data_IF_951611241192
#
_entry.id   IF_951611241192
#
_cell.length_a   1.000
_cell.length_b   1.000
_cell.length_c   1.000
_cell.angle_alpha   90.00
_cell.angle_beta   90.00
_cell.angle_gamma   90.00
#
_symmetry.space_group_name_H-M   'P 1'
#
loop_
_entity.id
_entity.type
_entity.pdbx_description
1 polymer ?
#
# COMPACT_ATOMS: atom_id res chain seq x y z
N UNK A 1 0.81 -11.63 -41.20
CA UNK A 1 2.20 -10.32 -40.20
C UNK A 1 1.42 -9.18 -39.51
N UNK A 2 1.43 -8.90 -39.03
CA UNK A 2 0.73 -7.78 -38.60
C UNK A 2 1.45 -6.67 -39.22
N UNK A 3 1.25 -5.17 -39.48
CA UNK A 3 1.73 -4.22 -40.53
C UNK A 3 2.38 -3.40 -39.36
N UNK A 4 2.78 -2.76 -39.48
CA UNK A 4 4.48 -1.31 -38.83
C UNK A 4 2.60 -0.88 -38.35
N UNK A 5 2.14 -0.04 -38.78
CA UNK A 5 0.58 0.37 -38.90
C UNK A 5 -0.19 -0.38 -37.04
N UNK A 6 -1.00 -1.44 -37.17
CA UNK A 6 -0.80 -2.37 -36.22
C UNK A 6 -0.21 -2.36 -35.30
N UNK A 7 1.15 -2.24 -35.61
CA UNK A 7 1.76 -2.50 -34.35
C UNK A 7 1.93 -0.86 -33.78
N UNK A 8 2.16 -0.11 -34.39
CA UNK A 8 2.16 0.88 -33.80
C UNK A 8 1.04 1.73 -32.63
N UNK A 9 -0.08 1.17 -33.42
CA UNK A 9 -1.19 1.58 -32.47
C UNK A 9 -1.63 0.25 -31.33
N UNK A 10 -0.56 -0.74 -31.43
CA UNK A 10 -0.97 -1.76 -30.02
C UNK A 10 0.52 -1.14 -29.25
N UNK A 11 1.57 -0.71 -29.51
CA UNK A 11 2.04 0.16 -28.64
C UNK A 11 1.44 0.89 -27.63
N UNK A 12 0.85 1.83 -28.74
CA UNK A 12 0.57 3.40 -28.15
C UNK A 12 -0.81 2.95 -27.24
N UNK A 13 -1.54 1.60 -27.16
CA UNK A 13 -2.34 1.23 -26.62
C UNK A 13 -1.83 0.31 -25.48
N UNK A 14 -0.74 -0.09 -25.55
CA UNK A 14 -0.10 -0.41 -24.45
C UNK A 14 0.55 0.76 -23.21
N UNK A 15 0.89 1.85 -23.75
CA UNK A 15 1.67 2.65 -23.22
C UNK A 15 0.51 3.53 -22.31
N UNK A 16 -0.70 3.86 -23.11
CA UNK A 16 -1.82 4.31 -22.44
C UNK A 16 -1.95 3.81 -21.14
N UNK A 17 -2.23 1.83 -21.33
CA UNK A 17 -2.85 1.62 -20.29
C UNK A 17 -0.98 1.31 -19.33
N UNK A 18 -0.32 1.38 -19.59
CA UNK A 18 1.11 1.16 -18.45
C UNK A 18 1.00 2.72 -17.76
N UNK A 19 0.53 4.21 -18.47
CA UNK A 19 0.59 5.08 -17.73
C UNK A 19 -0.22 5.01 -16.06
N UNK A 20 -1.76 4.89 -16.70
CA UNK A 20 -2.78 4.79 -15.43
C UNK A 20 -1.99 3.32 -14.62
N UNK A 21 -1.43 2.31 -15.12
CA UNK A 21 -0.73 1.42 -13.83
C UNK A 21 0.13 2.01 -13.16
N UNK A 22 1.24 2.52 -14.03
CA UNK A 22 2.18 3.04 -13.52
C UNK A 22 1.54 4.24 -12.11
N UNK A 23 0.78 4.99 -12.00
CA UNK A 23 -0.08 6.18 -11.58
C UNK A 23 0.03 5.27 -10.24
N UNK A 24 -1.30 3.97 -10.37
CA UNK A 24 -1.39 3.47 -9.12
C UNK A 24 -0.58 3.16 -8.42
N UNK A 25 0.22 2.18 -8.77
CA UNK A 25 1.40 1.71 -8.45
C UNK A 25 2.25 3.20 -7.21
N UNK A 26 2.65 4.38 -7.97
CA UNK A 26 2.92 5.25 -7.39
C UNK A 26 2.36 5.68 -6.53
N UNK A 27 0.75 5.66 -6.59
CA UNK A 27 -0.08 6.06 -4.97
C UNK A 27 0.41 5.08 -3.99
N UNK A 28 -0.14 3.40 -4.11
CA UNK A 28 0.37 2.37 -3.24
C UNK A 28 2.00 2.28 -2.45
N UNK A 29 2.96 2.80 -3.83
CA UNK A 29 4.08 2.61 -2.69
C UNK A 29 4.79 4.50 -2.13
N UNK A 30 3.49 5.37 -2.48
CA UNK A 30 3.78 6.52 -2.06
C UNK A 30 3.74 6.74 -0.44
N UNK A 31 4.56 7.34 0.24
CA UNK A 31 4.46 7.82 2.12
C UNK A 31 3.08 8.54 1.77
N UNK A 32 2.42 8.72 1.29
CA UNK A 32 1.17 9.72 1.73
C UNK A 32 -0.19 8.66 1.91
N UNK A 33 -0.02 7.63 1.30
CA UNK A 33 -0.62 6.55 1.45
C UNK A 33 -0.35 6.02 2.67
N UNK A 34 0.87 5.77 3.19
CA UNK A 34 1.81 5.45 4.49
C UNK A 34 0.93 5.87 5.79
N UNK A 35 1.06 7.37 5.49
CA UNK A 35 0.67 8.79 6.53
C UNK A 35 -1.23 8.07 6.57
N UNK A 36 -2.06 8.10 5.94
CA UNK A 36 -3.03 8.10 5.69
C UNK A 36 -3.47 6.75 6.65
N UNK A 37 -3.20 5.70 6.07
CA UNK A 37 -3.02 4.46 6.95
C UNK A 37 -2.59 4.51 8.57
N UNK A 38 -1.74 5.00 8.70
CA UNK A 38 -1.14 5.27 9.54
C UNK A 38 -2.06 6.32 10.84
N UNK A 39 -2.82 6.91 9.99
CA UNK A 39 -3.55 7.90 11.38
C UNK A 39 -4.92 7.75 11.56
N UNK A 40 -5.81 6.86 10.16
CA UNK A 40 -6.72 5.78 10.07
C UNK A 40 -6.94 5.06 10.98
N UNK A 41 -5.38 3.96 10.98
CA UNK A 41 -6.00 2.83 11.63
C UNK A 41 -5.59 3.20 13.44
N UNK A 42 -4.27 4.18 13.32
CA UNK A 42 -4.59 4.82 14.99
C UNK A 42 -5.73 5.43 15.76
N UNK A 43 -6.49 6.48 15.00
CA UNK A 43 -7.86 6.67 15.19
C UNK A 43 -9.02 5.57 15.68
N UNK A 44 -8.87 4.69 14.48
CA UNK A 44 -10.17 3.52 14.31
C UNK A 44 -9.82 2.64 15.66
N UNK A 45 -8.45 2.47 15.72
CA UNK A 45 -8.16 1.78 17.11
C UNK A 45 -8.23 2.02 18.99
N UNK A 46 -7.75 3.50 18.45
CA UNK A 46 -8.57 4.83 19.52
C UNK A 46 -9.43 4.40 20.13
N UNK A 47 -10.24 4.87 19.45
CA UNK A 47 -11.37 5.20 19.22
C UNK A 47 -12.06 3.66 19.67
N UNK A 48 -11.81 2.73 18.82
CA UNK A 48 -12.42 1.78 19.65
C UNK A 48 -12.08 1.42 21.34
N UNK A 49 -11.08 1.40 21.64
CA UNK A 49 -10.04 1.24 22.83
C UNK A 49 -10.93 1.91 23.60
N UNK A 50 -11.14 3.91 23.42
CA UNK A 50 -12.32 4.40 24.39
C UNK A 50 -13.23 3.65 24.47
N UNK A 51 -13.98 2.86 23.42
CA UNK A 51 -15.59 2.82 23.65
C UNK A 51 -15.52 1.49 24.13
N UNK A 52 -14.36 0.76 24.79
CA UNK A 52 -14.16 -0.64 25.48
C UNK A 52 -13.97 0.09 26.55
N UNK A 53 -13.45 1.22 27.57
CA UNK A 53 -12.77 1.86 28.62
C UNK A 53 -11.92 1.38 28.89
N UNK A 54 -10.97 1.03 28.00
CA UNK A 54 -9.43 0.52 28.10
C UNK A 54 -8.85 1.71 29.14
N UNK A 55 -8.16 1.51 29.85
CA UNK A 55 -7.27 2.89 30.63
C UNK A 55 -6.09 3.06 29.55
N UNK A 56 -6.28 4.23 29.34
CA UNK A 56 -5.34 5.16 28.47
C UNK A 56 -4.87 4.00 26.95
N UNK A 57 -6.14 4.65 26.55
CA UNK A 57 -6.74 4.22 24.89
C UNK A 57 -6.04 4.78 23.59
N UNK A 58 -5.72 5.76 23.77
CA UNK A 58 -4.20 6.42 23.23
C UNK A 58 -3.52 6.09 22.67
N UNK A 59 -2.70 5.89 24.35
CA UNK A 59 -1.49 4.79 24.00
C UNK A 59 -1.47 3.64 23.57
N UNK A 60 -2.41 2.98 24.69
CA UNK A 60 -2.90 1.36 23.99
C UNK A 60 -2.93 1.46 22.37
N UNK A 61 -3.19 2.58 21.65
CA UNK A 61 -3.28 2.25 19.92
C UNK A 61 -2.26 2.59 19.72
N UNK A 62 -1.06 3.14 20.04
CA UNK A 62 0.28 3.34 19.58
C UNK A 62 0.48 1.35 19.11
N UNK A 63 1.07 0.87 20.29
CA UNK A 63 1.16 -0.56 19.76
C UNK A 63 0.87 -1.18 18.66
N UNK A 64 -0.59 -1.39 18.43
CA UNK A 64 -0.72 -2.26 17.00
C UNK A 64 -0.73 -0.88 16.04
N UNK A 65 -1.29 0.17 15.83
CA UNK A 65 -0.83 1.24 14.72
C UNK A 65 0.85 0.75 14.21
N UNK A 66 1.50 0.84 15.35
CA UNK A 66 2.98 1.06 14.70
C UNK A 66 3.19 -0.67 14.34
N UNK A 67 2.76 -1.39 14.88
CA UNK A 67 2.69 -2.82 14.22
C UNK A 67 2.60 -3.00 12.78
N UNK A 68 1.25 -2.24 12.84
CA UNK A 68 -0.08 -2.94 11.48
C UNK A 68 1.37 -1.51 10.09
N UNK A 69 2.11 -0.85 10.44
CA UNK A 69 2.83 0.49 10.08
C UNK A 69 4.30 -0.55 9.37
N UNK A 70 4.53 -1.41 10.74
CA UNK A 70 5.79 -2.15 10.50
C UNK A 70 5.35 -3.12 9.60
N UNK A 71 4.17 -4.39 9.45
CA UNK A 71 3.92 -4.88 8.52
C UNK A 71 3.99 -4.17 6.75
N UNK A 72 3.54 -3.12 6.69
CA UNK A 72 3.48 -2.52 5.99
C UNK A 72 4.81 -2.47 4.76
N UNK A 73 5.76 -2.02 5.36
CA UNK A 73 7.04 -1.65 5.56
C UNK A 73 7.79 -3.46 5.02
N UNK A 74 7.63 -4.05 5.96
CA UNK A 74 8.88 -5.38 5.93
C UNK A 74 7.79 -6.34 4.68
N UNK A 75 6.93 -6.29 4.38
CA UNK A 75 6.15 -7.05 3.94
C UNK A 75 6.66 -7.44 1.77
N UNK A 76 7.01 -5.80 1.70
CA UNK A 76 7.96 -5.94 0.32
C UNK A 76 9.01 -6.78 0.62
N UNK A 77 9.87 -6.47 1.40
CA UNK A 77 11.33 -7.28 2.01
C UNK A 77 10.97 -9.05 2.29
N UNK A 78 9.99 -9.38 2.71
CA UNK A 78 9.60 -11.00 2.75
C UNK A 78 9.45 -11.45 1.45
N UNK A 79 8.89 -10.19 0.19
CA UNK A 79 8.41 -11.18 -0.64
C UNK A 79 9.36 -11.37 -1.58
N UNK A 80 10.30 -10.64 -2.13
CA UNK A 80 11.31 -10.62 -2.13
C UNK A 80 12.43 -12.16 -1.94
N UNK A 81 12.32 -11.81 -0.61
CA UNK A 81 13.00 -13.18 -0.41
C UNK A 81 12.18 -14.33 -0.45
N UNK A 82 11.01 -14.75 -0.79
CA UNK A 82 10.75 -15.70 -0.88
C UNK A 82 10.25 -15.97 -2.13
N UNK A 83 10.54 -14.81 -3.15
CA UNK A 83 10.65 -15.35 -4.79
C UNK A 83 12.47 -15.67 -4.87
N UNK A 84 13.18 -15.66 -4.40
CA UNK A 84 14.65 -16.13 -4.20
C UNK A 84 14.62 -17.62 -3.66
N UNK A 85 13.63 -17.84 -3.33
CA UNK A 85 13.81 -19.50 -2.43
C UNK A 85 13.03 -20.48 -3.15
N UNK A 86 12.24 -20.09 -4.18
CA UNK A 86 11.05 -20.79 -5.05
C UNK A 86 11.89 -20.80 -6.58
#
# INVERSE_FOLDING_TARGET
>A
MKTLEELSAEIDRIQLRNKSVETDKAWETSITRRIVLAILTYVSIGAYMQAINIEKPWLNAIIPSVAFMLSTLTLPFFKKMWIRIR
#
